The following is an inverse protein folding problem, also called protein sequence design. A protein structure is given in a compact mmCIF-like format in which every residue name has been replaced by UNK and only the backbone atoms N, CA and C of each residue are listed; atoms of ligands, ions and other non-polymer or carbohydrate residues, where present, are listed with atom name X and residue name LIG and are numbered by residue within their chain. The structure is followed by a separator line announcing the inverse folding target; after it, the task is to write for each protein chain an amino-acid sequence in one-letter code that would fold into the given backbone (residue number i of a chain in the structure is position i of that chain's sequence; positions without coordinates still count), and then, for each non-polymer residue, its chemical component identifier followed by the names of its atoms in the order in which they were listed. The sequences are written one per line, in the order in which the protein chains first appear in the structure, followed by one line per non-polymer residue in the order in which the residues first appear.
data_IF_849361743363
#
_entry.id   IF_849361743363
#
_cell.length_a   1.000
_cell.length_b   1.000
_cell.length_c   1.000
_cell.angle_alpha   90.00
_cell.angle_beta   90.00
_cell.angle_gamma   90.00
#
_symmetry.space_group_name_H-M   'P 1'
#
loop_
_entity.id
_entity.type
_entity.pdbx_description
1 polymer ?
#
# COMPACT_ATOMS: atom_id res chain seq x y z
N UNK A 1 -5.48 0.59 -10.08
CA UNK A 1 -5.97 -0.40 -8.85
C UNK A 1 -6.73 -1.22 -9.47
N UNK A 2 -7.97 -0.05 -9.92
CA UNK A 2 -9.83 -0.22 -10.29
C UNK A 2 -9.26 -1.44 -11.74
N UNK A 3 -8.01 -0.67 -12.50
CA UNK A 3 -7.87 -1.07 -14.30
C UNK A 3 -7.43 -2.70 -13.52
N UNK A 4 -6.54 -2.12 -12.78
CA UNK A 4 -5.95 -4.11 -12.51
C UNK A 4 -6.65 -4.77 -12.24
N UNK A 5 -7.42 -4.99 -11.03
CA UNK A 5 -8.69 -5.67 -10.33
C UNK A 5 -9.80 -5.75 -11.31
N UNK A 6 -10.10 -5.25 -12.89
CA UNK A 6 -11.24 -4.85 -13.09
C UNK A 6 -12.37 -4.87 -12.30
N UNK A 7 -12.25 -3.72 -11.40
CA UNK A 7 -13.64 -3.05 -10.65
C UNK A 7 -14.48 -2.53 -11.35
N UNK A 8 -15.84 -2.42 -11.13
CA UNK A 8 -17.16 -2.50 -11.67
C UNK A 8 -17.21 -0.74 -11.12
N UNK A 9 -17.01 0.64 -11.19
CA UNK A 9 -17.63 1.41 -11.14
C UNK A 9 -18.46 2.58 -11.65
N UNK A 10 -19.27 3.42 -10.99
CA UNK A 10 -19.88 3.85 -11.85
C UNK A 10 -19.18 5.77 -12.30
N UNK A 11 -19.29 5.55 -13.61
CA UNK A 11 -18.95 6.54 -14.38
C UNK A 11 -18.56 8.30 -13.49
N UNK A 12 -20.05 8.59 -12.88
CA UNK A 12 -19.82 9.39 -11.69
C UNK A 12 -18.71 9.60 -10.96
N UNK A 13 -18.23 8.23 -10.61
CA UNK A 13 -16.96 8.35 -9.38
C UNK A 13 -15.78 8.16 -9.79
N UNK A 14 -15.83 7.86 -11.36
CA UNK A 14 -14.30 8.47 -12.56
C UNK A 14 -13.83 10.04 -12.03
N UNK A 15 -14.82 10.61 -12.63
CA UNK A 15 -15.23 12.08 -12.74
C UNK A 15 -14.68 12.92 -11.63
N UNK A 16 -15.60 12.16 -10.51
CA UNK A 16 -15.16 13.05 -8.74
C UNK A 16 -13.81 12.66 -8.72
N UNK A 17 -13.14 11.07 -9.31
CA UNK A 17 -11.95 11.09 -8.41
C UNK A 17 -10.86 11.48 -9.42
N UNK A 18 -11.20 12.02 -10.54
CA UNK A 18 -10.02 13.01 -11.48
C UNK A 18 -10.18 14.33 -11.62
N UNK A 19 -11.56 15.14 -10.96
CA UNK A 19 -11.60 16.49 -10.10
C UNK A 19 -11.00 16.74 -8.97
N UNK A 20 -11.07 15.39 -7.84
CA UNK A 20 -10.10 15.41 -6.99
C UNK A 20 -8.97 15.42 -7.30
N UNK A 21 -8.13 14.56 -8.33
CA UNK A 21 -6.98 14.64 -8.68
C UNK A 21 -6.63 15.99 -8.97
N UNK A 22 -7.09 16.52 -10.32
CA UNK A 22 -6.76 17.87 -10.65
C UNK A 22 -6.35 18.59 -9.92
N UNK A 23 -7.22 18.95 -9.19
CA UNK A 23 -7.18 20.20 -8.13
C UNK A 23 -6.37 20.07 -7.18
N UNK A 24 -5.96 18.66 -6.72
CA UNK A 24 -5.25 18.59 -5.54
C UNK A 24 -3.56 18.35 -6.01
N UNK A 25 -3.10 17.70 -7.01
CA UNK A 25 -2.19 17.92 -7.82
C UNK A 25 -1.67 19.13 -8.42
N UNK A 26 -2.45 20.22 -8.87
CA UNK A 26 -2.42 21.77 -9.38
C UNK A 26 -2.06 22.41 -8.46
N UNK A 27 -2.84 22.21 -7.09
CA UNK A 27 -2.01 22.77 -5.74
C UNK A 27 -0.92 22.77 -5.31
N UNK A 28 -0.39 21.26 -5.23
CA UNK A 28 0.70 20.54 -4.82
C UNK A 28 1.87 21.02 -5.98
N UNK A 29 1.90 20.86 -6.89
CA UNK A 29 2.91 20.41 -8.15
C UNK A 29 2.65 22.45 -8.79
N UNK A 30 2.30 23.09 -8.26
CA UNK A 30 2.06 24.63 -8.85
C UNK A 30 3.74 24.91 -8.89
N UNK A 31 3.63 25.26 -10.37
CA UNK A 31 5.04 25.49 -11.11
C UNK A 31 4.96 26.96 -11.72
N UNK A 32 5.25 28.20 -11.23
CA UNK A 32 4.95 29.51 -11.91
C UNK A 32 5.63 29.46 -13.08
N UNK A 33 6.62 28.58 -13.18
CA UNK A 33 7.31 28.66 -14.91
C UNK A 33 6.66 27.89 -16.26
N UNK A 34 6.09 26.69 -15.23
CA UNK A 34 5.54 25.84 -16.30
C UNK A 34 4.23 24.99 -15.57
N UNK A 35 3.11 25.51 -16.16
CA UNK A 35 1.61 25.26 -16.19
C UNK A 35 1.33 23.75 -16.39
N UNK A 36 2.01 22.56 -16.73
CA UNK A 36 2.00 21.48 -17.09
C UNK A 36 1.91 20.18 -15.90
N UNK A 37 0.07 20.17 -15.75
CA UNK A 37 -0.66 18.97 -14.75
C UNK A 37 0.29 18.01 -15.70
N UNK A 38 0.90 16.85 -15.22
CA UNK A 38 1.07 15.64 -15.40
C UNK A 38 -0.12 14.20 -14.87
N UNK A 39 0.28 13.43 -16.32
CA UNK A 39 -1.23 12.61 -16.00
C UNK A 39 -1.07 11.72 -14.62
N UNK A 40 -2.11 11.08 -13.77
CA UNK A 40 -2.09 10.19 -13.05
C UNK A 40 -0.82 9.28 -12.85
N UNK A 41 -1.00 8.24 -14.20
CA UNK A 41 0.61 7.52 -14.54
C UNK A 41 1.73 8.11 -14.38
N UNK A 42 2.01 8.86 -14.46
CA UNK A 42 3.14 9.92 -14.67
C UNK A 42 3.70 9.63 -12.66
N UNK A 43 2.84 10.16 -12.14
CA UNK A 43 2.74 10.35 -10.63
C UNK A 43 2.88 8.82 -9.91
N UNK A 44 2.21 8.00 -10.18
CA UNK A 44 2.85 6.61 -9.97
C UNK A 44 3.49 5.87 -10.58
N UNK A 45 4.10 6.31 -11.64
CA UNK A 45 5.76 5.94 -12.07
C UNK A 45 6.67 6.38 -11.07
N UNK A 46 6.28 7.96 -10.71
CA UNK A 46 7.31 8.56 -9.39
C UNK A 46 7.08 8.01 -8.18
N UNK A 47 5.95 7.42 -8.01
CA UNK A 47 5.63 6.60 -7.04
C UNK A 47 6.53 5.45 -6.82
N UNK A 48 6.75 4.82 -8.10
CA UNK A 48 7.34 3.26 -8.28
C UNK A 48 8.87 3.64 -7.91
N UNK A 49 9.48 4.72 -7.84
CA UNK A 49 10.90 5.31 -7.79
C UNK A 49 11.48 5.42 -6.60
N UNK A 50 10.34 5.51 -5.42
CA UNK A 50 10.50 5.55 -3.76
C UNK A 50 12.06 4.56 -3.22
N UNK A 51 11.90 3.35 -4.07
CA UNK A 51 12.88 2.41 -3.45
C UNK A 51 14.35 2.56 -3.46
N UNK A 52 14.30 4.13 -4.76
CA UNK A 52 15.82 4.62 -4.89
C UNK A 52 16.23 5.77 -4.24
N UNK A 53 17.06 6.42 -3.88
CA UNK A 53 17.92 7.11 -3.56
C UNK A 53 17.77 8.02 -4.25
N UNK A 54 17.34 9.48 -4.08
CA UNK A 54 16.67 10.44 -4.36
C UNK A 54 17.78 11.57 -4.97
N UNK A 55 18.46 11.22 -4.08
CA UNK A 55 20.38 11.38 -4.13
C UNK A 55 20.74 11.16 -5.91
N UNK A 56 20.65 9.86 -6.06
CA UNK A 56 21.00 9.28 -7.28
C UNK A 56 20.55 10.50 -8.68
N UNK A 57 19.37 11.40 -8.61
CA UNK A 57 18.65 12.11 -9.34
C UNK A 57 19.06 13.89 -9.51
N UNK A 58 19.42 13.83 -8.27
CA UNK A 58 19.75 15.52 -7.96
C UNK A 58 21.12 15.70 -8.94
N UNK A 59 22.29 14.66 -9.05
CA UNK A 59 23.41 15.33 -9.47
C UNK A 59 23.34 15.41 -11.09
N UNK A 60 22.22 14.29 -11.29
CA UNK A 60 21.77 14.01 -12.96
C UNK A 60 21.91 15.90 -13.46
N UNK A 61 20.26 16.28 -12.49
CA UNK A 61 19.99 17.68 -12.82
C UNK A 61 21.13 18.64 -12.76
N UNK A 62 21.97 18.48 -12.01
CA UNK A 62 23.27 19.79 -12.01
C UNK A 62 24.01 19.69 -12.87
N UNK A 63 24.37 18.15 -13.70
CA UNK A 63 25.42 18.55 -14.61
C UNK A 63 24.91 18.87 -15.99
N UNK A 64 23.24 18.54 -16.08
CA UNK A 64 22.63 19.24 -17.12
C UNK A 64 22.56 20.29 -17.16
N UNK A 65 22.06 21.26 -15.92
CA UNK A 65 21.89 22.45 -16.09
C UNK A 65 23.62 23.17 -16.56
N UNK A 66 24.72 22.33 -16.08
CA UNK A 66 25.93 23.32 -16.27
C UNK A 66 26.40 22.74 -17.82
N UNK A 67 25.61 21.60 -18.30
CA UNK A 67 25.91 21.51 -19.99
C UNK A 67 25.38 22.11 -20.44
N UNK A 68 23.79 22.81 -20.20
CA UNK A 68 23.16 23.43 -20.77
C UNK A 68 23.51 25.10 -20.90
N UNK A 69 24.39 25.89 -19.71
CA UNK A 69 24.99 26.87 -20.06
C UNK A 69 26.10 26.62 -21.13
N UNK A 70 26.28 25.78 -21.44
CA UNK A 70 27.46 26.25 -22.58
C UNK A 70 26.26 26.02 -24.53
N UNK A 71 25.51 25.45 -24.27
CA UNK A 71 24.69 24.94 -25.91
C UNK A 71 23.25 25.69 -25.31
N UNK A 72 22.53 26.22 -26.92
CA UNK A 72 21.77 27.35 -27.10
C UNK A 72 20.53 26.62 -27.08
N UNK A 73 19.36 26.95 -26.60
CA UNK A 73 18.06 26.51 -26.15
C UNK A 73 17.18 25.77 -26.40
N UNK A 74 18.06 25.32 -28.08
CA UNK A 74 16.52 24.57 -28.79
C UNK A 74 17.10 23.11 -28.86
N UNK A 75 17.89 22.39 -28.17
CA UNK A 75 18.56 21.26 -27.85
C UNK A 75 18.78 20.72 -26.79
N UNK A 76 18.34 22.23 -25.22
CA UNK A 76 18.40 21.43 -23.88
C UNK A 76 17.92 20.59 -23.50
N UNK A 77 16.36 20.25 -23.99
CA UNK A 77 15.79 19.14 -23.48
C UNK A 77 16.19 17.70 -23.90
N UNK A 78 16.58 17.84 -25.12
CA UNK A 78 16.96 16.60 -25.32
C UNK A 78 18.90 16.12 -25.35
N UNK A 79 19.26 16.60 -24.75
CA UNK A 79 20.72 16.98 -23.82
C UNK A 79 20.21 15.98 -22.81
N UNK A 80 19.57 17.01 -21.55
CA UNK A 80 19.18 16.62 -20.69
C UNK A 80 18.63 14.97 -20.33
N UNK A 81 18.15 14.58 -21.57
CA UNK A 81 17.29 13.22 -21.51
C UNK A 81 18.43 12.12 -21.83
N UNK A 82 19.28 12.71 -22.87
CA UNK A 82 20.58 11.85 -23.29
C UNK A 82 21.35 11.39 -22.07
N UNK A 83 22.11 12.92 -21.46
CA UNK A 83 22.68 12.78 -20.53
C UNK A 83 21.88 11.92 -18.78
N UNK A 84 20.71 12.08 -18.68
CA UNK A 84 19.83 11.28 -17.79
C UNK A 84 19.83 10.01 -17.78
N UNK A 85 19.37 9.74 -19.50
CA UNK A 85 19.39 8.18 -19.85
C UNK A 85 20.63 7.46 -19.91
N UNK A 86 22.17 8.05 -20.13
CA UNK A 86 23.43 7.50 -20.65
C UNK A 86 23.59 7.23 -18.67
N UNK A 87 23.07 8.41 -18.22
CA UNK A 87 23.89 8.06 -16.40
C UNK A 87 22.73 6.79 -15.54
N UNK A 88 21.57 6.68 -16.18
CA UNK A 88 20.61 5.60 -15.35
C UNK A 88 21.61 4.09 -16.03
N UNK A 89 21.70 4.27 -16.89
CA UNK A 89 22.61 2.93 -17.72
C UNK A 89 23.97 2.71 -17.15
N UNK A 90 24.48 3.49 -16.38
CA UNK A 90 25.87 3.46 -15.66
C UNK A 90 25.61 2.72 -14.47
N UNK A 91 24.08 3.31 -13.85
CA UNK A 91 24.16 3.35 -12.14
C UNK A 91 24.65 1.58 -11.77
N UNK A 92 25.34 2.05 -10.60
CA UNK A 92 25.73 0.12 -9.95
C UNK A 92 26.04 1.43 -8.56
N UNK A 93 24.79 0.98 -7.44
CA UNK A 93 24.75 -0.43 -6.99
C UNK A 93 23.34 -0.42 -7.86
N UNK A 94 22.79 -1.76 -7.21
CA UNK A 94 21.97 -2.54 -8.07
C UNK A 94 20.62 -1.38 -7.24
N UNK A 95 19.21 -1.05 -7.47
CA UNK A 95 18.68 -0.21 -6.90
C UNK A 95 18.16 -1.44 -5.91
N UNK A 96 16.69 -0.66 -5.19
CA UNK A 96 16.02 -1.73 -4.13
C UNK A 96 15.26 -2.62 -5.29
N UNK A 97 14.71 -2.37 -6.21
CA UNK A 97 14.14 -2.80 -6.77
C UNK A 97 14.86 -4.68 -7.41
N UNK A 98 15.98 -4.76 -7.98
CA UNK A 98 16.82 -5.04 -8.34
C UNK A 98 17.29 -6.46 -7.69
N UNK A 99 17.93 -5.52 -6.54
CA UNK A 99 17.90 -6.08 -5.19
C UNK A 99 16.67 -7.14 -4.24
N UNK A 100 15.34 -6.93 -5.09
CA UNK A 100 14.56 -7.61 -4.95
C UNK A 100 13.92 -8.52 -5.85
N UNK A 101 15.27 -8.58 -6.57
CA UNK A 101 15.11 -9.97 -8.09
C UNK A 101 14.24 -9.38 -8.84
N UNK A 102 13.60 -8.05 -9.09
CA UNK A 102 12.83 -7.42 -10.25
C UNK A 102 14.18 -7.40 -11.34
N UNK A 103 13.64 -8.02 -12.71
CA UNK A 103 14.38 -7.91 -13.83
C UNK A 103 14.09 -6.80 -14.36
N UNK A 104 14.89 -7.03 -15.32
CA UNK A 104 14.37 -5.45 -16.59
C UNK A 104 13.06 -5.72 -17.12
N UNK A 105 12.71 -4.92 -17.60
CA UNK A 105 11.28 -4.87 -18.36
C UNK A 105 9.94 -4.85 -17.43
N UNK A 106 10.78 -4.51 -15.83
CA UNK A 106 9.45 -4.53 -15.16
C UNK A 106 8.88 -3.01 -15.22
N UNK A 107 7.82 -2.45 -14.41
CA UNK A 107 7.02 -1.07 -14.10
C UNK A 107 8.23 0.07 -13.49
N UNK A 108 8.63 -0.28 -12.59
CA UNK A 108 9.94 0.05 -12.73
C UNK A 108 10.92 0.66 -13.17
N UNK A 109 11.48 -0.27 -14.36
CA UNK A 109 12.04 0.48 -15.48
C UNK A 109 11.76 1.24 -16.14
N UNK A 110 10.20 1.07 -16.51
CA UNK A 110 9.48 2.15 -16.97
C UNK A 110 9.26 3.34 -16.26
N UNK A 111 9.66 3.49 -15.59
CA UNK A 111 9.39 4.53 -14.93
C UNK A 111 10.70 5.37 -14.50
N UNK A 112 11.88 4.60 -14.27
CA UNK A 112 13.22 5.64 -14.35
C UNK A 112 13.32 6.11 -15.83
N UNK A 113 12.83 5.08 -17.22
CA UNK A 113 13.00 5.36 -18.44
C UNK A 113 12.08 7.00 -18.72
N UNK A 114 10.88 7.44 -17.87
CA UNK A 114 10.09 8.18 -18.55
C UNK A 114 10.18 9.44 -17.12
N UNK A 115 11.52 10.91 -17.85
CA UNK A 115 12.23 11.97 -17.29
C UNK A 115 10.77 12.37 -16.50
N UNK A 116 9.47 12.75 -16.96
CA UNK A 116 8.62 13.54 -16.25
C UNK A 116 8.01 12.94 -14.72
N UNK A 117 8.38 11.64 -15.11
CA UNK A 117 8.33 10.90 -13.42
C UNK A 117 8.75 10.80 -12.65
N UNK A 118 10.57 11.25 -12.97
CA UNK A 118 11.82 11.43 -12.41
C UNK A 118 11.63 12.40 -12.06
N UNK A 119 11.29 13.90 -12.77
CA UNK A 119 11.50 15.19 -12.93
C UNK A 119 10.46 15.30 -11.07
N UNK A 120 9.10 15.00 -10.57
CA UNK A 120 8.16 14.70 -9.96
C UNK A 120 8.82 14.10 -8.94
N UNK A 121 9.69 12.99 -8.91
CA UNK A 121 10.17 11.82 -7.96
C UNK A 121 11.12 13.06 -7.30
N UNK A 122 12.33 13.97 -7.73
CA UNK A 122 13.43 15.06 -7.30
C UNK A 122 12.18 15.73 -6.68
N UNK A 123 11.52 16.34 -7.51
CA UNK A 123 10.18 17.71 -6.63
C UNK A 123 9.77 16.90 -5.62
N UNK A 124 9.31 16.04 -5.33
CA UNK A 124 8.91 15.64 -4.09
C UNK A 124 10.04 15.76 -3.18
N UNK A 125 10.91 15.25 -3.29
CA UNK A 125 11.90 15.37 -2.45
C UNK A 125 12.86 16.24 -1.84
N UNK A 126 12.94 16.78 -2.98
CA UNK A 126 13.95 18.82 -3.13
C UNK A 126 13.18 19.56 -2.63
N UNK A 127 12.04 19.91 -3.54
CA UNK A 127 11.18 21.20 -3.54
C UNK A 127 10.48 21.36 -2.47
N UNK A 128 10.98 22.31 -1.33
CA UNK A 128 10.29 22.52 -0.12
C UNK A 128 8.77 23.11 -0.12
N UNK A 129 8.46 23.77 -1.13
CA UNK A 129 7.20 24.12 -1.77
C UNK A 129 6.20 23.17 -2.05
N UNK A 130 6.54 21.85 -2.51
CA UNK A 130 5.80 20.71 -3.08
C UNK A 130 5.57 20.23 -1.46
N UNK A 131 6.78 19.94 -0.75
CA UNK A 131 7.02 19.12 0.61
C UNK A 131 5.99 20.02 1.65
N UNK A 132 5.83 21.18 1.13
CA UNK A 132 5.10 22.22 2.38
C UNK A 132 3.35 21.82 1.54
N UNK A 133 2.98 21.96 0.42
CA UNK A 133 1.74 21.83 0.09
C UNK A 133 1.13 20.44 0.24
N UNK A 134 2.00 19.79 0.29
CA UNK A 134 2.21 18.29 0.39
C UNK A 134 1.25 18.09 1.98
N UNK A 135 1.90 18.90 2.69
CA UNK A 135 1.63 18.25 3.88
C UNK A 135 -0.12 19.16 4.83
N UNK A 136 -0.34 19.76 3.87
CA UNK A 136 -1.32 20.53 3.69
C UNK A 136 -2.49 19.70 4.38
N UNK A 137 -3.52 19.74 5.10
CA UNK A 137 -4.35 19.34 5.84
C UNK A 137 -5.56 19.52 5.08
N UNK A 138 -6.33 18.86 4.28
CA UNK A 138 -7.83 18.52 3.24
C UNK A 138 -8.94 18.02 3.91
N UNK A 139 -9.95 18.36 4.15
CA UNK A 139 -10.86 17.83 4.36
C UNK A 139 -11.49 16.63 2.97
N UNK A 140 -11.42 15.79 3.31
CA UNK A 140 -11.96 15.09 1.91
C UNK A 140 -13.88 14.12 2.77
N UNK A 141 -14.27 14.51 2.02
CA UNK A 141 -15.58 14.08 1.76
C UNK A 141 -14.99 12.64 0.47
N UNK A 142 -15.73 11.87 1.98
CA UNK A 142 -15.88 10.43 1.08
C UNK A 142 -17.79 10.10 0.34
N UNK A 143 -18.08 9.88 -0.55
CA UNK A 143 -18.78 9.03 -1.12
C UNK A 143 -19.15 7.75 -0.60
N UNK A 144 -20.68 7.41 -0.43
CA UNK A 144 -20.54 6.00 -0.47
C UNK A 144 -20.29 5.32 -1.66
N UNK A 145 -20.18 5.71 -2.76
CA UNK A 145 -19.80 5.14 -4.08
C UNK A 145 -18.23 5.07 -3.73
N UNK A 146 -17.53 5.67 -3.41
CA UNK A 146 -16.17 5.51 -3.05
C UNK A 146 -15.53 4.65 -1.65
N UNK A 147 -16.44 4.50 -0.67
CA UNK A 147 -16.03 3.43 0.06
C UNK A 147 -16.55 2.17 -0.42
N UNK A 148 -17.41 1.90 -1.13
CA UNK A 148 -17.98 0.57 -1.36
C UNK A 148 -16.85 0.02 -2.21
N UNK A 149 -16.13 1.13 -3.25
CA UNK A 149 -15.16 0.59 -4.30
C UNK A 149 -13.61 0.46 -3.77
N UNK A 150 -13.70 0.80 -2.63
CA UNK A 150 -12.61 0.63 -1.30
C UNK A 150 -12.64 -0.60 -0.83
N UNK A 151 -13.78 -1.11 -0.54
CA UNK A 151 -14.60 -2.38 0.03
C UNK A 151 -14.35 -3.58 -1.26
N UNK A 152 -14.27 -3.17 -2.21
CA UNK A 152 -14.06 -4.27 -3.61
C UNK A 152 -13.16 -4.21 -4.10
N UNK A 153 -11.84 -3.19 -4.31
CA UNK A 153 -10.47 -3.58 -4.33
C UNK A 153 -10.03 -3.89 -2.58
N UNK A 154 -10.01 -4.25 -2.11
CA UNK A 154 -9.57 -4.64 -0.59
C UNK A 154 -10.08 -6.23 -0.31
N UNK A 155 -11.43 -6.82 -1.25
CA UNK A 155 -11.92 -7.68 -1.35
C UNK A 155 -10.69 -8.85 -2.37
N UNK A 156 -10.67 -8.09 -3.83
CA UNK A 156 -9.61 -8.78 -4.90
C UNK A 156 -8.58 -8.94 -4.23
N UNK A 157 -7.68 -7.82 -3.69
CA UNK A 157 -6.17 -7.94 -2.77
C UNK A 157 -5.97 -8.98 -2.20
N UNK A 158 -7.21 -9.19 -0.98
CA UNK A 158 -6.99 -10.41 -0.05
C UNK A 158 -7.42 -11.88 -0.69
N UNK A 159 -7.95 -11.57 -2.34
CA UNK A 159 -7.64 -12.89 -2.64
C UNK A 159 -6.65 -12.82 -3.46
N UNK A 160 -5.66 -12.10 -3.97
CA UNK A 160 -4.59 -11.92 -5.02
C UNK A 160 -3.50 -12.40 -3.87
N UNK A 161 -3.62 -12.14 -2.57
CA UNK A 161 -2.57 -12.33 -1.61
C UNK A 161 -2.80 -13.89 -1.25
N UNK A 162 -4.24 -14.68 -1.18
CA UNK A 162 -4.46 -15.91 -0.59
C UNK A 162 -3.93 -16.81 -2.17
N UNK A 163 -4.19 -15.98 -3.63
CA UNK A 163 -3.73 -17.21 -4.77
C UNK A 163 -2.13 -16.89 -4.26
N UNK A 164 -1.58 -16.06 -4.24
CA UNK A 164 -0.15 -15.81 -3.81
C UNK A 164 0.28 -16.68 -2.87
N UNK A 165 -0.31 -17.37 -1.56
CA UNK A 165 0.31 -17.79 -0.82
C UNK A 165 1.24 -17.03 0.51
N UNK A 166 0.73 -16.06 0.47
CA UNK A 166 1.01 -14.70 1.51
C UNK A 166 0.24 -14.94 2.80
N UNK A 167 1.15 -15.38 3.46
CA UNK A 167 0.75 -15.42 5.15
C UNK A 167 1.04 -13.71 5.33
N UNK A 168 -0.26 -13.70 6.21
CA UNK A 168 -0.34 -12.29 7.14
C UNK A 168 -0.20 -12.61 8.61
N UNK A 169 0.55 -11.92 8.88
CA UNK A 169 0.84 -12.04 10.33
C UNK A 169 -0.33 -10.71 11.39
N UNK A 170 -1.25 -10.75 12.05
CA UNK A 170 -2.19 -10.19 13.03
C UNK A 170 -1.37 -9.31 14.24
N UNK A 171 -1.36 -8.65 14.79
CA UNK A 171 -1.01 -7.87 16.05
C UNK A 171 -2.33 -7.26 17.01
N UNK A 172 -3.38 -8.00 17.35
CA UNK A 172 -4.54 -7.33 17.55
C UNK A 172 -4.63 -6.24 18.62
N UNK A 173 -3.46 -6.09 19.38
CA UNK A 173 -3.48 -4.98 20.97
C UNK A 173 -2.86 -3.70 19.81
N UNK A 174 -1.59 -3.90 19.06
CA UNK A 174 -1.21 -2.87 18.16
C UNK A 174 -1.64 -2.24 17.26
N UNK A 175 -2.67 -3.07 16.78
CA UNK A 175 -3.36 -2.56 15.65
C UNK A 175 -5.03 -2.22 15.75
N UNK A 176 -5.67 -2.31 17.24
CA UNK A 176 -6.10 -1.63 17.80
C UNK A 176 -5.87 0.00 18.37
N UNK A 177 -4.50 -0.08 18.77
CA UNK A 177 -3.83 1.01 19.47
C UNK A 177 -3.37 1.71 18.81
N UNK A 178 -3.00 1.48 16.81
CA UNK A 178 -2.40 2.12 15.59
C UNK A 178 -3.53 2.45 14.70
N UNK A 179 -4.28 1.08 14.59
CA UNK A 179 -5.23 1.78 13.59
C UNK A 179 -6.61 2.20 13.82
N UNK A 180 -7.92 2.51 12.99
CA UNK A 180 -9.39 2.75 12.87
C UNK A 180 -9.67 2.40 13.54
N UNK A 181 -9.86 1.35 13.73
CA UNK A 181 -11.08 0.20 14.52
C UNK A 181 -10.74 0.69 15.95
N UNK A 182 -12.03 0.38 16.73
CA UNK A 182 -12.06 0.83 18.22
C UNK A 182 -12.33 -0.74 19.29
N UNK A 183 -12.58 -1.89 18.63
CA UNK A 183 -13.38 -2.70 19.04
C UNK A 183 -12.54 -3.78 18.94
N UNK A 184 -11.75 -5.06 19.10
CA UNK A 184 -11.09 -6.37 18.79
C UNK A 184 -12.08 -7.31 17.99
N UNK A 185 -13.16 -7.10 17.91
CA UNK A 185 -14.13 -7.87 16.57
C UNK A 185 -14.25 -7.04 15.51
N UNK A 186 -14.01 -5.73 15.43
CA UNK A 186 -13.58 -5.19 14.21
C UNK A 186 -12.67 -5.65 14.09
N UNK A 187 -11.75 -6.29 13.91
CA UNK A 187 -10.07 -6.56 13.45
C UNK A 187 -10.45 -7.44 12.22
N UNK A 188 -9.47 -7.02 11.54
CA UNK A 188 -10.08 -7.54 9.84
C UNK A 188 -9.16 -9.09 9.52
N UNK A 189 -9.10 -9.61 10.73
CA UNK A 189 -8.45 -11.17 10.75
C UNK A 189 -9.89 -12.10 10.20
N UNK A 190 -10.64 -11.76 10.49
CA UNK A 190 -12.47 -12.63 9.92
C UNK A 190 -12.61 -12.60 8.74
N UNK A 191 -11.77 -11.26 8.05
CA UNK A 191 -11.82 -11.40 6.56
C UNK A 191 -10.70 -11.95 6.00
N UNK A 192 -9.14 -12.37 6.61
CA UNK A 192 -8.52 -13.17 6.06
C UNK A 192 -8.77 -14.49 6.30
N UNK A 193 -9.57 -15.20 7.24
CA UNK A 193 -9.90 -16.40 7.43
C UNK A 193 -10.73 -16.53 8.76
N UNK A 194 -11.89 -17.60 8.26
CA UNK A 194 -13.29 -17.57 8.80
C UNK A 194 -13.86 -18.51 8.63
N UNK A 195 -12.69 -19.40 8.62
CA UNK A 195 -13.44 -21.17 8.29
C UNK A 195 -13.25 -21.57 9.93
N UNK A 196 -14.05 -22.65 10.52
CA UNK A 196 -14.60 -23.03 11.62
C UNK A 196 -15.39 -21.96 12.50
N UNK A 197 -14.89 -20.67 12.15
CA UNK A 197 -15.29 -19.47 12.98
C UNK A 197 -17.02 -19.37 12.82
N UNK A 198 -17.10 -19.09 11.08
CA UNK A 198 -18.31 -18.60 10.84
C UNK A 198 -19.16 -19.93 9.90
N UNK A 199 -21.11 -20.15 10.24
CA UNK A 199 -21.47 -21.25 9.89
C UNK A 199 -22.13 -21.10 8.82
N UNK A 200 -22.32 -19.71 8.41
CA UNK A 200 -22.74 -19.50 7.06
C UNK A 200 -21.91 -19.66 5.98
N UNK A 201 -22.36 -20.83 4.82
CA UNK A 201 -21.24 -21.62 4.25
C UNK A 201 -20.93 -20.16 3.27
N UNK A 202 -21.70 -19.31 2.54
CA UNK A 202 -21.71 -18.49 1.80
C UNK A 202 -20.59 -17.37 2.10
N UNK A 203 -20.62 -17.06 3.48
CA UNK A 203 -19.54 -16.02 4.40
C UNK A 203 -17.99 -16.89 4.10
N UNK A 204 -17.72 -18.25 4.64
CA UNK A 204 -16.84 -18.93 4.31
C UNK A 204 -16.44 -19.23 2.57
N UNK A 205 -17.34 -19.59 2.27
CA UNK A 205 -16.41 -19.55 0.56
C UNK A 205 -16.35 -18.36 -0.10
N UNK A 206 -16.88 -16.95 0.59
CA UNK A 206 -16.67 -15.78 0.26
C UNK A 206 -15.14 -14.92 0.89
N UNK A 207 -14.73 -15.77 2.07
CA UNK A 207 -13.49 -15.44 2.49
C UNK A 207 -12.20 -16.09 1.59
N UNK A 208 -11.24 -15.20 1.45
CA UNK A 208 -10.44 -16.15 0.64
C UNK A 208 -9.26 -17.40 1.70
N UNK A 209 -9.51 -17.42 2.68
CA UNK A 209 -9.10 -18.34 4.11
C UNK A 209 -7.36 -18.24 3.48
N UNK A 210 -7.00 -17.12 4.19
CA UNK A 210 -5.21 -16.33 4.17
C UNK A 210 -4.80 -16.83 5.19
N UNK A 211 -3.74 -17.62 5.09
CA UNK A 211 -3.01 -18.14 6.28
C UNK A 211 -2.49 -16.90 7.31
N UNK A 212 -2.81 -16.58 8.05
CA UNK A 212 -2.85 -16.23 9.05
C UNK A 212 -2.45 -15.93 10.51
N UNK A 213 -1.49 -15.15 11.52
CA UNK A 213 -0.94 -15.71 12.81
C UNK A 213 -1.62 -14.20 13.46
N UNK A 214 -1.76 -14.68 15.05
CA UNK A 214 -1.64 -13.37 16.15
C UNK A 214 -0.68 -13.67 16.94
N UNK A 215 0.16 -12.39 16.40
CA UNK A 215 1.19 -12.03 17.66
C UNK A 215 0.93 -10.63 18.49
N UNK A 216 2.16 -10.12 18.96
CA UNK A 216 2.12 -9.78 20.25
C UNK A 216 2.49 -7.72 19.23
N UNK A 217 3.07 -7.59 18.74
CA UNK A 217 4.37 -6.62 18.34
C UNK A 217 5.36 -6.72 19.21
N UNK A 218 5.33 -5.34 19.07
CA UNK A 218 6.57 -5.14 20.34
C UNK A 218 5.68 -5.25 21.82
N UNK A 219 6.20 -6.21 22.71
CA UNK A 219 5.95 -6.58 23.70
C UNK A 219 5.74 -5.30 24.59
N UNK A 220 7.28 -4.56 24.78
CA UNK A 220 7.13 -3.56 25.83
C UNK A 220 6.69 -2.14 25.53
N UNK A 221 6.20 -2.21 24.23
CA UNK A 221 5.47 -0.86 23.79
C UNK A 221 3.90 -1.01 23.80
N UNK A 222 3.59 -2.20 23.77
CA UNK A 222 1.70 -2.57 23.69
C UNK A 222 1.68 -3.10 25.30
N UNK A 223 2.56 -3.31 26.06
CA UNK A 223 2.15 -4.19 27.22
C UNK A 223 1.15 -5.31 27.27
N UNK A 224 1.60 -6.38 25.87
CA UNK A 224 0.40 -7.51 26.34
C UNK A 224 1.34 -8.86 26.04
N UNK A 225 1.36 -9.55 26.07
CA UNK A 225 1.89 -10.98 25.59
C UNK A 225 0.85 -11.91 24.88
N UNK A 226 1.10 -13.08 24.17
CA UNK A 226 0.90 -14.08 23.47
C UNK A 226 -0.28 -14.45 23.90
N UNK A 227 -0.80 -14.74 25.29
CA UNK A 227 -1.99 -15.60 25.80
C UNK A 227 -2.45 -14.40 25.86
N UNK A 228 -2.68 -13.20 26.32
CA UNK A 228 -3.43 -12.40 26.39
C UNK A 228 -3.72 -11.48 24.44
N UNK A 229 -3.28 -11.63 23.82
CA UNK A 229 -3.91 -11.39 22.84
C UNK A 229 -4.96 -12.82 21.78
N UNK A 230 -4.70 -13.92 22.56
CA UNK A 230 -5.47 -14.86 22.15
C UNK A 230 -6.76 -14.67 22.74
N UNK A 231 -6.75 -14.57 24.08
CA UNK A 231 -7.81 -14.31 25.38
C UNK A 231 -8.50 -12.81 24.83
N UNK A 232 -8.05 -11.59 24.17
CA UNK A 232 -8.73 -10.92 23.96
C UNK A 232 -9.96 -10.89 22.84
N UNK A 233 -9.04 -11.70 21.94
CA UNK A 233 -10.00 -11.94 20.83
C UNK A 233 -11.18 -12.85 20.83
N UNK A 234 -10.80 -14.05 22.00
CA UNK A 234 -11.81 -14.95 22.12
C UNK A 234 -12.93 -13.99 22.83
N UNK A 235 -12.84 -13.44 24.24
CA UNK A 235 -13.45 -12.69 24.59
C UNK A 235 -14.50 -11.48 24.19
N UNK A 236 -13.57 -11.19 23.22
CA UNK A 236 -14.06 -9.70 22.30
C UNK A 236 -15.89 -10.84 20.62
N UNK A 237 -14.50 -11.97 20.59
CA UNK A 237 -16.27 -12.57 19.36
C UNK A 237 -17.23 -13.68 20.73
N UNK A 238 -16.42 -14.10 21.86
CA UNK A 238 -17.84 -14.27 22.54
C UNK A 238 -19.04 -13.38 23.08
N UNK A 239 -18.31 -11.82 23.19
CA UNK A 239 -19.21 -10.88 23.54
C UNK A 239 -20.20 -10.55 22.28
N UNK A 240 -19.78 -10.51 21.12
CA UNK A 240 -20.76 -10.21 20.02
C UNK A 240 -22.02 -10.76 19.56
N UNK A 241 -22.98 -9.76 19.11
CA UNK A 241 -24.43 -10.10 19.08
C UNK A 241 -24.88 -9.87 17.49
N UNK A 242 -25.68 -10.67 17.56
CA UNK A 242 -26.50 -10.40 16.73
C UNK A 242 -27.44 -9.11 16.42
N UNK A 243 -27.81 -8.78 15.51
CA UNK A 243 -29.45 -7.98 15.47
C UNK A 243 -30.54 -8.60 16.72
N UNK A 244 -30.56 -9.92 17.24
CA UNK A 244 -31.85 -10.24 17.87
C UNK A 244 -31.09 -10.65 19.42
N UNK A 245 -29.72 -10.36 19.68
CA UNK A 245 -29.06 -10.33 20.97
C UNK A 245 -28.78 -11.68 20.96
N UNK A 246 -28.93 -12.58 20.15
CA UNK A 246 -27.74 -13.58 20.25
C UNK A 246 -26.69 -13.73 19.78
N UNK A 247 -25.79 -14.78 20.77
CA UNK A 247 -24.05 -14.54 20.49
C UNK A 247 -24.38 -14.76 18.88
N UNK A 248 -23.22 -14.07 18.10
CA UNK A 248 -23.24 -14.25 17.18
C UNK A 248 -22.52 -15.15 16.48
N UNK A 249 -21.36 -15.99 17.94
CA UNK A 249 -20.44 -17.12 17.44
C UNK A 249 -20.73 -17.86 18.46
N UNK A 250 -20.72 -19.34 18.83
CA UNK A 250 -20.89 -20.13 19.33
C UNK A 250 -19.42 -20.63 20.10
N UNK A 251 -18.95 -20.58 21.45
CA UNK A 251 -17.73 -20.92 21.74
C UNK A 251 -16.77 -21.91 21.33
N UNK A 252 -17.45 -22.97 21.29
CA UNK A 252 -16.76 -24.24 20.04
C UNK A 252 -16.28 -23.43 18.93
N UNK A 253 -16.68 -23.02 18.33
CA UNK A 253 -16.11 -22.27 17.13
C UNK A 253 -15.02 -21.32 17.23
N UNK A 254 -15.73 -20.31 18.27
CA UNK A 254 -13.90 -19.22 18.41
C UNK A 254 -13.19 -20.21 19.08
N UNK A 255 -12.84 -20.82 19.70
CA UNK A 255 -11.75 -21.68 20.35
C UNK A 255 -10.99 -22.16 19.17
N UNK A 256 -11.88 -23.37 18.04
CA UNK A 256 -11.69 -23.64 17.05
C UNK A 256 -10.77 -23.07 15.99
N UNK A 257 -11.46 -21.93 15.64
CA UNK A 257 -10.66 -21.03 14.75
C UNK A 257 -9.39 -20.41 15.32
N UNK A 258 -9.58 -20.05 16.53
CA UNK A 258 -8.39 -19.96 17.05
C UNK A 258 -7.16 -20.81 17.47
N UNK A 259 -7.51 -21.75 17.55
CA UNK A 259 -6.34 -23.12 17.39
C UNK A 259 -6.68 -23.21 16.03
N UNK A 260 -6.82 -23.06 15.20
CA UNK A 260 -6.61 -22.86 13.77
C UNK A 260 -5.63 -21.99 13.23
N UNK A 261 -5.53 -20.53 14.01
CA UNK A 261 -4.67 -19.60 13.54
C UNK A 261 -3.39 -19.88 14.21
N UNK A 262 -3.43 -20.39 15.65
CA UNK A 262 -2.14 -20.50 16.09
C UNK A 262 -1.71 -21.82 15.72
N UNK A 263 -2.39 -22.89 14.70
CA UNK A 263 -1.27 -23.75 14.09
C UNK A 263 -0.94 -23.17 12.70
N UNK A 264 -1.73 -22.24 11.78
CA UNK A 264 -0.94 -21.29 11.34
C UNK A 264 0.23 -20.72 11.68
N UNK A 265 0.16 -20.16 12.69
CA UNK A 265 1.48 -19.15 13.41
C UNK A 265 2.49 -20.31 13.33
N UNK A 266 2.41 -21.32 13.67
CA UNK A 266 3.67 -22.42 14.07
C UNK A 266 4.57 -22.98 12.73
N UNK A 267 2.97 -23.04 11.55
CA UNK A 267 3.69 -23.27 10.36
C UNK A 267 4.27 -22.06 9.40
N UNK A 268 4.56 -20.53 9.94
CA UNK A 268 4.83 -19.52 9.72
C UNK A 268 6.27 -19.40 10.22
N UNK A 269 6.50 -19.84 11.02
CA UNK A 269 7.95 -19.78 12.09
C UNK A 269 8.91 -20.58 10.73
N UNK A 270 9.92 -19.60 10.83
CA UNK A 270 11.26 -20.11 10.12
C UNK A 270 11.82 -20.95 11.12
N UNK A 271 12.09 -21.59 11.26
CA UNK A 271 12.78 -23.32 11.78
C UNK A 271 13.56 -23.47 10.70
N UNK A 272 14.65 -22.81 10.97
CA UNK A 272 16.30 -23.44 9.84
C UNK A 272 16.53 -25.24 10.77
N UNK A 273 16.16 -25.45 9.65
CA UNK A 273 16.61 -27.46 9.46
C UNK A 273 18.07 -27.33 9.39
N UNK A 274 18.05 -27.59 11.00
CA UNK A 274 19.53 -27.76 11.72
C UNK A 274 19.19 -29.21 12.35
N UNK A 275 19.72 -29.88 10.72
CA UNK A 275 19.71 -31.42 11.32
C UNK A 275 21.53 -31.67 10.75
#
# INVERSE_FOLDING_TARGET
QIKTYNIQVPLSLINELEDKYWRLYSEIYVDSAKNELLPPSVYFQAWQLRGDDPKLYSDIELEAELEASKISSSNYKELQKEIFLKKLCHFQPLTFWERCGFNEGTEFTTARNNIKAVEAYIRYHFDPGVKARGNEKEEFKISNEYAKMISLLQAAMRTEIAERHIAIETNPTSNKKIGAFKKYVDHPITKFYNQDLELDYEKVRSCPQISVSINTDDLGVFDTNLENEYALMAIAMEKEKDENGAPLYCSRNIYNWLEAIRQMGEEQRFIGLYE
#
